data_IF_375430618450
#
_entry.id   IF_375430618450
#
_cell.length_a   1.000
_cell.length_b   1.000
_cell.length_c   1.000
_cell.angle_alpha   90.00
_cell.angle_beta   90.00
_cell.angle_gamma   90.00
#
_symmetry.space_group_name_H-M   'P 1'
#
loop_
_entity.id
_entity.type
_entity.pdbx_description
1 polymer ?
#
# COMPACT_ATOMS: atom_id res chain seq x y z
N UNK A 1 8.99 -2.34 60.39
CA UNK A 1 8.79 -2.74 59.22
C UNK A 1 7.75 -1.70 58.14
N UNK A 2 7.72 -0.57 57.85
CA UNK A 2 7.18 0.62 56.96
C UNK A 2 7.29 0.70 56.05
N UNK A 3 5.83 0.31 54.93
CA UNK A 3 6.11 -0.23 53.45
C UNK A 3 5.40 1.23 53.21
N UNK A 4 6.12 1.94 52.45
CA UNK A 4 6.11 3.43 51.32
C UNK A 4 5.33 2.74 49.91
N UNK A 5 4.05 2.43 49.56
CA UNK A 5 3.61 2.40 48.43
C UNK A 5 3.87 3.75 47.78
N UNK A 6 4.51 4.18 46.62
CA UNK A 6 4.68 5.01 46.14
C UNK A 6 3.93 5.24 44.79
N UNK A 7 3.24 5.80 44.58
CA UNK A 7 2.36 6.13 43.81
C UNK A 7 2.92 6.95 42.52
N UNK A 8 3.11 6.07 41.66
CA UNK A 8 3.36 6.35 40.44
C UNK A 8 2.77 6.65 39.16
N UNK A 9 2.40 7.95 39.22
CA UNK A 9 1.38 8.98 38.33
C UNK A 9 2.50 8.64 36.79
N UNK A 10 1.44 7.17 35.91
CA UNK A 10 2.33 6.78 34.57
C UNK A 10 1.91 8.12 33.75
N UNK A 11 2.46 9.40 33.22
CA UNK A 11 1.77 10.01 32.44
C UNK A 11 2.67 9.60 31.31
N UNK A 12 2.08 8.75 30.41
CA UNK A 12 2.03 8.52 28.93
C UNK A 12 1.89 10.32 28.08
N UNK A 13 2.99 10.30 27.51
CA UNK A 13 2.90 11.20 26.78
C UNK A 13 1.93 10.47 25.23
N UNK A 14 1.25 10.79 24.93
CA UNK A 14 0.30 10.27 23.96
C UNK A 14 0.83 11.30 23.06
N UNK A 15 2.23 10.77 22.32
CA UNK A 15 2.22 10.89 21.10
C UNK A 15 1.10 10.75 19.69
N UNK A 16 0.19 11.15 19.60
CA UNK A 16 -0.61 11.26 18.29
C UNK A 16 0.55 11.57 17.85
N UNK A 17 1.26 10.44 16.41
CA UNK A 17 1.61 10.67 15.44
C UNK A 17 0.20 11.57 14.76
N UNK A 18 0.52 12.62 14.45
CA UNK A 18 0.25 13.36 13.41
C UNK A 18 0.61 12.92 12.32
N UNK A 19 -0.43 12.83 10.97
CA UNK A 19 0.06 12.16 10.08
C UNK A 19 0.96 13.05 9.08
N UNK A 20 2.28 13.13 9.25
CA UNK A 20 3.38 13.57 8.21
C UNK A 20 2.83 14.43 6.97
N UNK A 21 2.68 15.86 7.11
CA UNK A 21 2.75 16.74 6.03
C UNK A 21 4.20 16.49 4.80
N UNK A 22 3.63 16.87 3.89
CA UNK A 22 4.47 16.57 2.78
C UNK A 22 5.75 17.11 2.97
N UNK A 23 5.42 18.57 3.71
CA UNK A 23 7.15 19.42 3.56
C UNK A 23 7.97 18.68 5.28
N UNK A 24 6.88 18.21 5.88
CA UNK A 24 7.70 17.56 6.87
C UNK A 24 8.59 16.12 6.20
N UNK A 25 8.88 15.42 5.24
CA UNK A 25 9.32 14.47 4.66
C UNK A 25 10.83 15.28 4.77
N UNK A 26 10.76 16.34 4.14
CA UNK A 26 12.34 16.99 4.31
C UNK A 26 13.63 16.94 5.21
N UNK A 27 12.67 16.70 6.52
CA UNK A 27 13.40 16.46 7.85
C UNK A 27 13.74 15.50 8.00
N UNK A 28 13.32 14.30 7.14
CA UNK A 28 13.97 13.23 7.12
C UNK A 28 15.69 12.75 6.99
N UNK A 29 16.21 11.78 8.00
CA UNK A 29 17.15 11.58 8.04
C UNK A 29 17.45 10.27 7.63
N UNK A 30 18.20 9.86 6.36
CA UNK A 30 18.63 8.96 5.98
C UNK A 30 20.09 8.98 5.52
N UNK A 31 20.83 7.52 5.83
CA UNK A 31 22.33 7.77 5.85
C UNK A 31 22.96 7.94 4.40
N UNK A 32 22.44 7.68 3.06
CA UNK A 32 22.82 7.62 1.76
C UNK A 32 22.06 8.92 1.39
N UNK A 33 20.86 9.09 1.27
CA UNK A 33 20.58 10.43 0.94
C UNK A 33 19.45 11.33 1.72
N UNK A 34 19.76 12.55 0.49
CA UNK A 34 19.83 13.90 1.02
C UNK A 34 18.05 14.07 0.11
N UNK A 35 16.94 14.73 0.90
CA UNK A 35 15.67 15.19 0.72
C UNK A 35 15.95 16.64 0.05
N UNK A 36 16.11 16.81 -1.35
CA UNK A 36 16.39 18.17 -1.86
C UNK A 36 14.90 18.82 -1.50
N UNK A 37 13.93 18.65 -1.99
CA UNK A 37 12.62 19.38 -2.16
C UNK A 37 11.51 18.13 -1.73
N UNK A 38 10.57 18.34 -0.81
CA UNK A 38 9.19 17.88 -0.26
C UNK A 38 8.43 19.04 -0.65
N UNK A 39 7.08 18.89 -1.60
CA UNK A 39 6.33 20.01 -2.01
C UNK A 39 5.13 19.43 -2.05
N UNK A 40 3.69 19.97 -1.70
CA UNK A 40 2.56 19.60 -2.23
C UNK A 40 2.52 20.48 -3.60
N UNK A 41 2.15 19.83 -4.77
CA UNK A 41 1.68 20.14 -6.08
C UNK A 41 0.15 20.42 -6.05
N UNK A 42 -0.44 21.51 -6.50
CA UNK A 42 -1.70 21.74 -6.04
C UNK A 42 -2.16 21.41 -7.51
N UNK A 43 -3.34 20.43 -7.40
CA UNK A 43 -4.60 20.21 -8.42
C UNK A 43 -4.21 20.57 -9.73
N UNK A 44 -3.89 20.08 -11.00
CA UNK A 44 -3.58 20.61 -12.35
C UNK A 44 -2.12 21.36 -12.45
N UNK A 45 -1.56 22.16 -10.84
CA UNK A 45 -0.71 22.78 -11.39
C UNK A 45 1.11 22.62 -11.65
N UNK A 46 0.79 21.02 -12.02
CA UNK A 46 2.47 20.30 -12.05
C UNK A 46 2.61 21.02 -13.58
N UNK A 47 3.58 21.23 -14.01
CA UNK A 47 4.48 22.10 -14.74
C UNK A 47 5.95 20.62 -14.89
N UNK A 48 6.21 19.61 -16.00
CA UNK A 48 6.72 18.75 -15.93
C UNK A 48 8.64 20.04 -16.26
N UNK A 49 9.59 19.76 -15.69
CA UNK A 49 10.93 20.48 -16.14
C UNK A 49 11.31 20.46 -18.00
N UNK A 50 11.50 21.61 -17.72
CA UNK A 50 11.43 21.98 -19.80
C UNK A 50 12.58 21.08 -20.75
N UNK A 51 12.09 20.16 -20.99
CA UNK A 51 12.59 18.94 -21.97
C UNK A 51 11.45 18.07 -22.21
N UNK A 52 10.20 17.29 -21.68
CA UNK A 52 9.34 16.45 -22.66
C UNK A 52 8.50 17.62 -23.27
N UNK A 53 8.49 16.32 -24.54
CA UNK A 53 7.64 16.41 -25.74
C UNK A 53 6.19 17.10 -25.08
N UNK A 54 6.29 18.29 -24.19
CA UNK A 54 4.87 18.78 -24.68
C UNK A 54 4.71 19.67 -25.96
N UNK A 55 4.52 18.84 -26.80
CA UNK A 55 3.92 19.02 -28.02
C UNK A 55 2.46 20.42 -27.74
N UNK A 56 2.80 21.39 -28.73
CA UNK A 56 2.21 22.41 -28.96
C UNK A 56 0.32 21.34 -28.93
N UNK A 57 0.35 22.06 -27.67
CA UNK A 57 -1.04 21.30 -26.85
C UNK A 57 -1.31 21.68 -25.28
N UNK A 58 -2.69 21.37 -24.55
CA UNK A 58 -3.16 21.74 -23.62
C UNK A 58 -2.30 21.06 -22.71
N UNK A 59 -1.89 21.47 -20.92
CA UNK A 59 -1.04 20.70 -20.16
C UNK A 59 -1.54 19.37 -20.17
N UNK A 60 -0.93 17.87 -20.90
CA UNK A 60 -1.87 16.40 -20.16
C UNK A 60 -1.75 16.37 -18.30
N UNK A 61 -1.42 17.08 -17.64
CA UNK A 61 -1.33 17.24 -16.37
C UNK A 61 -2.50 17.98 -15.39
N UNK A 62 -3.40 18.71 -16.26
CA UNK A 62 -4.56 19.80 -16.21
C UNK A 62 -5.42 19.00 -15.11
N UNK A 63 -5.79 17.62 -15.21
CA UNK A 63 -6.53 16.95 -14.39
C UNK A 63 -6.18 16.38 -13.23
N UNK A 64 -4.72 16.37 -12.89
CA UNK A 64 -3.91 15.84 -11.78
C UNK A 64 -4.52 16.32 -10.40
N UNK A 65 -5.10 15.51 -9.58
CA UNK A 65 -5.06 15.53 -8.12
C UNK A 65 -4.43 16.15 -7.68
N UNK A 66 -4.01 16.72 -6.38
CA UNK A 66 -2.89 17.68 -5.21
C UNK A 66 -1.82 16.24 -5.12
N UNK A 67 -0.57 16.46 -4.80
CA UNK A 67 0.01 15.53 -4.65
C UNK A 67 1.41 15.86 -4.02
N UNK A 68 2.22 14.83 -3.49
CA UNK A 68 3.46 15.58 -2.73
C UNK A 68 4.43 14.87 -3.37
N UNK A 69 5.46 15.90 -4.06
CA UNK A 69 6.47 15.72 -5.02
C UNK A 69 7.96 15.93 -3.97
N UNK A 70 8.63 15.04 -3.92
CA UNK A 70 9.83 14.54 -3.18
C UNK A 70 10.88 14.29 -3.91
N UNK A 71 11.86 15.57 -3.95
CA UNK A 71 12.85 15.14 -4.72
C UNK A 71 14.26 14.93 -3.61
N UNK A 72 15.29 13.98 -3.85
CA UNK A 72 16.17 13.23 -3.20
C UNK A 72 17.83 13.57 -4.06
N UNK A 73 18.40 13.72 -3.63
CA UNK A 73 19.94 12.72 -3.63
C UNK A 73 20.24 11.80 -3.01
N UNK A 74 20.57 10.74 -3.79
CA UNK A 74 21.56 9.53 -3.26
C UNK A 74 22.62 9.55 -3.37
N UNK A 75 23.41 8.90 -2.29
CA UNK A 75 25.11 9.34 -2.33
C UNK A 75 25.59 7.89 -1.75
N UNK A 76 24.80 6.41 -2.19
CA UNK A 76 25.53 4.98 -1.83
C UNK A 76 27.04 5.18 -1.89
N UNK A 77 27.64 5.78 -2.51
CA UNK A 77 29.18 5.88 -3.03
C UNK A 77 30.09 7.31 -2.82
N UNK A 78 31.01 7.82 -2.62
CA UNK A 78 31.54 9.11 -2.70
C UNK A 78 31.11 9.18 -4.23
N UNK A 79 31.44 8.64 -5.33
CA UNK A 79 31.40 8.78 -6.46
C UNK A 79 29.93 8.60 -6.78
N UNK A 80 28.37 8.56 -6.06
CA UNK A 80 27.65 8.48 -6.76
C UNK A 80 26.52 9.92 -6.55
N UNK A 81 25.99 10.27 -7.42
CA UNK A 81 24.86 11.51 -7.51
C UNK A 81 23.71 10.75 -8.29
N UNK A 82 22.59 10.11 -7.90
CA UNK A 82 21.88 9.47 -8.00
C UNK A 82 20.50 10.87 -7.96
N UNK A 83 19.78 11.22 -8.91
CA UNK A 83 18.28 11.94 -8.37
C UNK A 83 17.34 10.98 -8.62
N UNK A 84 16.92 11.05 -7.50
CA UNK A 84 15.29 10.42 -7.72
C UNK A 84 14.33 11.45 -7.25
N UNK A 85 12.76 11.34 -7.88
CA UNK A 85 11.84 12.07 -7.28
C UNK A 85 10.30 11.10 -7.40
N UNK A 86 10.12 11.28 -6.16
CA UNK A 86 8.90 10.11 -5.39
C UNK A 86 7.55 11.39 -5.46
N UNK A 87 6.69 10.95 -6.23
CA UNK A 87 5.56 11.78 -6.24
C UNK A 87 4.65 10.40 -4.96
N UNK A 88 4.14 11.21 -4.15
CA UNK A 88 3.24 10.75 -3.11
C UNK A 88 2.11 11.24 -2.87
N UNK A 89 0.77 10.62 -2.71
CA UNK A 89 -0.93 11.10 -3.06
C UNK A 89 -0.52 12.33 -1.91
N UNK A 90 -0.94 13.72 -2.04
CA UNK A 90 -1.16 14.80 -1.07
C UNK A 90 -2.27 14.10 0.12
N UNK A 91 -3.12 13.01 0.15
CA UNK A 91 -4.29 12.67 0.47
C UNK A 91 -4.56 11.41 0.32
N UNK A 92 -5.16 10.43 1.32
CA UNK A 92 -5.52 9.11 1.14
C UNK A 92 -7.14 9.57 0.75
N UNK A 93 -7.72 10.39 -0.05
CA UNK A 93 -8.89 11.08 -0.22
C UNK A 93 -9.80 10.21 -1.46
N UNK A 94 -9.70 9.30 -1.32
CA UNK A 94 -10.97 8.43 -2.90
C UNK A 94 -12.46 8.95 -2.68
N UNK A 95 -12.49 9.71 -1.85
CA UNK A 95 -14.40 9.79 -1.66
C UNK A 95 -14.84 10.28 -3.00
N UNK A 96 -14.28 10.83 -3.92
CA UNK A 96 -14.62 10.76 -5.49
C UNK A 96 -14.53 10.12 -6.07
N UNK A 97 -13.66 8.99 -6.01
CA UNK A 97 -13.62 7.65 -6.85
C UNK A 97 -14.62 6.99 -6.20
N UNK A 98 -14.56 7.29 -4.64
CA UNK A 98 -15.58 5.65 -4.53
C UNK A 98 -17.20 6.33 -4.85
N UNK A 99 -17.33 7.68 -4.55
CA UNK A 99 -18.63 8.25 -4.74
C UNK A 99 -19.41 8.25 -6.43
N UNK A 100 -18.49 7.35 -7.20
CA UNK A 100 -18.35 7.68 -8.70
C UNK A 100 -18.67 6.20 -9.11
N UNK A 101 -18.81 5.58 -7.44
CA UNK A 101 -19.23 3.68 -7.70
C UNK A 101 -17.89 3.27 -7.94
N UNK A 102 -16.73 3.85 -7.76
CA UNK A 102 -14.95 3.24 -8.09
C UNK A 102 -14.95 1.95 -7.31
N UNK A 103 -14.53 1.12 -7.95
CA UNK A 103 -13.61 -0.45 -6.92
C UNK A 103 -12.58 -0.11 -7.44
N UNK A 104 -11.21 -0.14 -6.09
CA UNK A 104 -9.95 -0.89 -5.89
C UNK A 104 -9.85 -1.52 -5.24
N UNK A 105 -9.18 -2.62 -5.95
CA UNK A 105 -8.39 -3.75 -5.65
C UNK A 105 -6.73 -3.66 -5.35
N UNK A 106 -6.30 -3.69 -4.12
CA UNK A 106 -4.98 -3.66 -3.94
C UNK A 106 -4.05 -5.46 -3.61
N UNK A 107 -3.27 -5.11 -3.76
CA UNK A 107 -2.50 -6.10 -3.72
C UNK A 107 -1.08 -6.04 -3.00
N UNK A 108 -0.35 -6.82 -2.13
CA UNK A 108 0.77 -6.78 -1.80
C UNK A 108 1.60 -8.16 -1.42
N UNK A 109 2.83 -8.38 -1.47
CA UNK A 109 3.89 -9.03 -1.43
C UNK A 109 4.11 -8.84 0.13
N UNK A 110 4.13 -9.96 1.04
CA UNK A 110 4.35 -9.73 2.25
C UNK A 110 5.88 -9.96 2.56
N UNK A 111 6.54 -10.63 1.82
CA UNK A 111 8.27 -10.97 1.51
C UNK A 111 8.63 -10.33 0.79
N UNK A 112 8.10 -9.11 -0.27
CA UNK A 112 8.94 -7.89 -0.72
C UNK A 112 9.71 -7.19 -0.17
N UNK A 113 10.92 -7.52 -0.99
CA UNK A 113 12.30 -7.02 -0.12
C UNK A 113 12.28 -5.27 -0.79
N UNK A 114 12.15 -5.43 -1.77
CA UNK A 114 11.84 -3.83 -2.43
C UNK A 114 11.33 -2.76 -2.16
N UNK A 115 10.09 -3.36 -2.06
CA UNK A 115 9.07 -2.44 -1.21
C UNK A 115 8.37 -2.84 0.24
N UNK A 116 8.60 -2.19 0.93
CA UNK A 116 8.00 -2.17 2.34
C UNK A 116 6.52 -2.60 2.81
N UNK A 117 6.05 -4.05 2.71
CA UNK A 117 4.21 -4.15 2.43
C UNK A 117 3.79 -3.11 3.36
N UNK A 118 3.91 -2.99 4.50
CA UNK A 118 3.52 -1.63 5.67
C UNK A 118 3.18 -0.57 4.64
N UNK A 119 4.25 -0.01 3.79
CA UNK A 119 3.65 1.07 3.08
C UNK A 119 1.93 1.01 2.30
N UNK A 120 1.64 -0.29 1.47
CA UNK A 120 0.06 -0.46 1.34
C UNK A 120 -0.77 -0.75 2.38
N UNK A 121 -0.37 -1.31 4.00
CA UNK A 121 -1.11 -1.57 4.95
C UNK A 121 -1.86 -0.30 5.34
N UNK A 122 -0.54 1.05 5.57
CA UNK A 122 -0.78 2.43 6.35
C UNK A 122 -1.27 3.24 5.29
N UNK A 123 -1.39 3.26 4.05
CA UNK A 123 -2.33 3.87 2.86
C UNK A 123 -3.36 3.08 3.25
N UNK A 124 -3.84 2.27 2.97
CA UNK A 124 -5.42 0.91 2.85
C UNK A 124 -5.51 1.59 4.30
N UNK A 125 -4.93 1.72 5.56
CA UNK A 125 -5.76 2.27 6.41
C UNK A 125 -5.95 3.94 6.90
N UNK A 126 -4.96 4.57 5.99
CA UNK A 126 -5.11 6.24 5.89
C UNK A 126 -6.55 6.50 4.81
N UNK A 127 -6.52 5.71 4.10
CA UNK A 127 -8.19 5.81 3.24
C UNK A 127 -9.13 5.50 3.55
N UNK A 128 -9.25 4.30 4.78
CA UNK A 128 -10.13 4.15 5.62
C UNK A 128 -10.55 5.04 6.86
N UNK A 129 -9.54 5.56 7.43
CA UNK A 129 -9.54 6.62 8.31
C UNK A 129 -10.33 8.04 7.52
N UNK A 130 -9.81 8.06 6.13
CA UNK A 130 -10.24 9.29 5.71
C UNK A 130 -12.49 8.93 5.25
N UNK A 131 -11.97 8.20 4.71
CA UNK A 131 -13.89 7.83 3.80
C UNK A 131 -15.06 6.99 5.22
N UNK A 132 -14.35 6.61 6.50
CA UNK A 132 -15.03 5.63 7.02
C UNK A 132 -15.24 4.21 6.81
N UNK A 133 -16.30 3.35 6.17
CA UNK A 133 -16.29 1.94 6.00
C UNK A 133 -15.93 1.94 4.54
N UNK A 134 -15.22 1.50 4.07
CA UNK A 134 -14.60 1.24 2.47
C UNK A 134 -14.94 -0.21 1.84
N UNK A 135 -15.23 -1.56 2.69
CA UNK A 135 -15.13 -2.41 2.62
C UNK A 135 -16.22 -2.99 0.96
N UNK A 136 -17.06 -2.07 0.67
CA UNK A 136 -17.89 -2.17 -0.34
C UNK A 136 -16.96 -1.66 -1.82
N UNK A 137 -15.89 -0.55 -1.64
CA UNK A 137 -15.38 -0.09 -2.65
C UNK A 137 -13.81 -0.18 -2.48
N UNK A 138 -12.94 -0.51 -1.77
CA UNK A 138 -11.12 -0.65 -1.47
C UNK A 138 -11.24 -1.75 -0.47
N UNK A 139 -10.42 -3.04 -1.39
CA UNK A 139 -9.73 -3.88 -0.34
C UNK A 139 -8.48 -4.10 -0.90
N UNK A 140 -7.43 -4.65 0.41
CA UNK A 140 -6.15 -4.83 0.37
C UNK A 140 -6.09 -6.36 0.48
N UNK A 141 -5.72 -6.78 -0.44
CA UNK A 141 -5.12 -8.26 -0.17
C UNK A 141 -3.48 -8.84 0.23
N UNK A 142 -3.04 -9.33 1.47
CA UNK A 142 -1.58 -9.25 1.84
C UNK A 142 -1.42 -10.28 1.46
N UNK A 143 -0.39 -10.50 0.73
CA UNK A 143 0.23 -12.24 -0.21
C UNK A 143 1.10 -12.75 0.68
N UNK A 144 1.23 -13.61 1.57
CA UNK A 144 1.92 -14.11 2.55
C UNK A 144 2.64 -14.91 1.76
N UNK A 145 4.46 -14.99 1.50
CA UNK A 145 5.73 -15.27 1.10
C UNK A 145 5.61 -15.16 -0.46
N UNK A 146 4.74 -14.21 -1.03
CA UNK A 146 5.17 -13.69 -1.87
C UNK A 146 6.08 -12.21 -2.24
N UNK A 147 6.92 -12.48 -3.56
CA UNK A 147 8.02 -11.30 -3.13
C UNK A 147 7.51 -10.05 -4.04
N UNK A 148 8.71 -9.46 -4.40
CA UNK A 148 7.84 -8.34 -5.40
C UNK A 148 7.18 -8.84 -6.31
N UNK A 149 6.05 -8.14 -6.26
CA UNK A 149 5.07 -8.73 -7.47
C UNK A 149 4.58 -9.77 -8.20
N UNK A 150 5.43 -10.85 -7.64
CA UNK A 150 4.93 -12.32 -8.06
C UNK A 150 6.77 -13.05 -7.24
N UNK A 151 6.97 -14.39 -7.34
CA UNK A 151 7.66 -15.12 -6.83
C UNK A 151 7.62 -15.38 -5.34
N UNK A 152 8.29 -15.91 -4.69
CA UNK A 152 8.55 -16.22 -3.70
C UNK A 152 8.00 -17.67 -3.30
N UNK A 153 8.10 -18.06 -1.84
CA UNK A 153 7.68 -19.35 -1.17
C UNK A 153 6.28 -19.59 -1.01
N UNK A 154 5.80 -18.56 -0.86
CA UNK A 154 4.11 -18.69 -1.47
C UNK A 154 3.37 -18.60 -2.04
N UNK A 155 1.63 -19.09 -2.24
CA UNK A 155 0.89 -18.69 -3.60
C UNK A 155 1.08 -17.04 -3.79
N UNK A 156 1.30 -17.52 -5.13
CA UNK A 156 1.85 -16.11 -5.77
C UNK A 156 0.93 -15.38 -7.22
N UNK A 157 0.25 -16.74 -7.45
CA UNK A 157 -0.28 -16.51 -8.89
C UNK A 157 -2.02 -16.27 -8.76
N UNK A 158 -2.63 -15.50 -9.12
CA UNK A 158 -4.15 -15.20 -8.80
C UNK A 158 -4.49 -14.16 -9.81
N UNK A 159 -6.05 -14.55 -10.29
CA UNK A 159 -6.61 -13.30 -11.08
C UNK A 159 -7.27 -12.32 -10.57
N UNK A 160 -6.61 -11.39 -9.82
CA UNK A 160 -6.78 -10.05 -9.59
C UNK A 160 -7.78 -8.96 -10.80
N UNK A 161 -7.89 -9.62 -12.07
CA UNK A 161 -8.11 -8.46 -12.84
C UNK A 161 -10.04 -9.07 -13.11
N UNK A 162 -10.15 -10.35 -12.69
CA UNK A 162 -11.24 -11.28 -12.91
C UNK A 162 -12.06 -10.98 -11.92
N UNK A 163 -11.55 -11.35 -10.44
CA UNK A 163 -12.07 -10.50 -9.05
C UNK A 163 -12.96 -9.20 -9.35
N UNK A 164 -12.09 -8.03 -10.10
CA UNK A 164 -12.54 -6.77 -9.85
C UNK A 164 -13.56 -6.57 -10.91
N UNK A 165 -13.65 -7.21 -12.51
CA UNK A 165 -14.55 -7.39 -12.90
C UNK A 165 -15.83 -7.94 -12.51
N UNK A 166 -15.74 -9.18 -11.51
CA UNK A 166 -17.05 -9.63 -11.03
C UNK A 166 -17.38 -8.43 -10.15
N UNK A 167 -16.20 -7.66 -9.45
CA UNK A 167 -16.99 -6.75 -8.54
C UNK A 167 -17.78 -5.16 -9.14
N UNK A 168 -16.96 -4.75 -10.18
CA UNK A 168 -17.40 -3.76 -11.04
C UNK A 168 -18.88 -3.85 -11.54
N UNK A 169 -18.90 -5.26 -12.40
CA UNK A 169 -20.02 -5.57 -13.22
C UNK A 169 -21.09 -6.34 -12.78
N UNK A 170 -21.08 -7.18 -11.62
CA UNK A 170 -21.66 -7.98 -10.97
C UNK A 170 -21.67 -7.88 -9.35
N UNK A 171 -21.84 -6.56 -9.13
CA UNK A 171 -21.84 -6.46 -7.56
C UNK A 171 -21.12 -7.52 -6.91
N UNK A 172 -20.11 -8.84 -7.43
CA UNK A 172 -19.50 -9.91 -6.65
C UNK A 172 -18.60 -9.13 -5.68
N UNK A 173 -18.88 -8.66 -4.44
CA UNK A 173 -17.15 -8.58 -3.66
C UNK A 173 -16.71 -9.30 -3.39
N UNK A 174 -14.68 -9.07 -3.88
CA UNK A 174 -14.13 -10.56 -3.77
C UNK A 174 -13.80 -10.63 -1.83
N UNK A 175 -14.62 -11.67 -1.31
CA UNK A 175 -14.47 -11.92 -0.12
C UNK A 175 -13.31 -12.92 0.06
N UNK A 176 -12.37 -13.52 -1.07
CA UNK A 176 -11.23 -14.28 -1.44
C UNK A 176 -11.10 -14.26 -2.65
N UNK A 177 -9.57 -14.20 -2.33
CA UNK A 177 -9.34 -14.58 -4.51
C UNK A 177 -8.08 -15.58 -3.94
N UNK A 178 -8.20 -17.10 -4.54
CA UNK A 178 -7.75 -18.32 -4.33
C UNK A 178 -6.00 -17.92 -5.48
N UNK A 179 -5.11 -18.13 -4.63
CA UNK A 179 -3.77 -18.05 -5.15
C UNK A 179 -3.30 -19.66 -4.98
N UNK A 180 -2.24 -19.82 -5.91
CA UNK A 180 -1.46 -21.09 -6.24
C UNK A 180 0.53 -20.41 -6.34
N UNK A 181 0.99 -20.85 -5.76
CA UNK A 181 2.30 -21.80 -5.96
C UNK A 181 2.24 -23.01 -6.99
N UNK A 182 3.71 -22.75 -7.84
CA UNK A 182 3.60 -23.69 -8.53
C UNK A 182 5.23 -23.81 -8.46
N UNK A 183 5.65 -25.14 -8.93
CA UNK A 183 6.83 -26.16 -9.03
C UNK A 183 7.41 -26.73 -9.90
N UNK A 184 7.98 -26.74 -10.87
CA UNK A 184 7.60 -27.03 -12.29
C UNK A 184 6.76 -27.24 -13.32
N UNK A 185 6.14 -25.99 -13.29
CA UNK A 185 4.73 -25.70 -13.58
C UNK A 185 3.64 -26.34 -13.14
N UNK A 186 3.63 -27.02 -11.76
CA UNK A 186 2.86 -27.56 -11.38
C UNK A 186 2.08 -26.90 -10.31
N UNK A 187 0.71 -27.13 -9.95
CA UNK A 187 0.45 -26.87 -8.71
C UNK A 187 0.81 -27.32 -7.32
N UNK A 188 1.66 -26.93 -6.63
CA UNK A 188 2.10 -27.63 -5.33
C UNK A 188 1.24 -27.10 -3.82
N UNK A 189 0.69 -25.87 -3.96
CA UNK A 189 0.06 -25.14 -2.85
C UNK A 189 -1.42 -24.50 -3.61
N UNK A 190 -2.31 -24.16 -2.68
CA UNK A 190 -3.81 -23.19 -2.77
C UNK A 190 -3.97 -22.68 -1.39
N UNK A 191 -4.16 -20.86 -1.10
CA UNK A 191 -3.98 -20.46 -0.32
C UNK A 191 -5.42 -19.29 -0.73
N UNK A 192 -6.38 -19.24 0.24
CA UNK A 192 -7.37 -18.23 0.21
C UNK A 192 -6.35 -16.71 0.43
N UNK A 193 -6.41 -15.88 -0.30
CA UNK A 193 -6.07 -14.67 -0.39
C UNK A 193 -7.35 -13.87 0.49
N UNK A 194 -6.76 -12.94 1.92
CA UNK A 194 -8.06 -12.30 2.69
C UNK A 194 -8.05 -11.23 2.63
N UNK A 195 -9.20 -10.45 2.54
CA UNK A 195 -9.14 -8.96 2.54
C UNK A 195 -8.64 -8.65 4.11
N UNK A 196 -7.65 -7.70 3.96
CA UNK A 196 -7.02 -7.19 5.30
C UNK A 196 -7.76 -6.23 6.26
N UNK A 197 -8.17 -7.00 7.38
CA UNK A 197 -7.06 -7.55 8.29
C UNK A 197 -7.20 -9.00 8.33
N UNK A 198 -8.24 -9.79 7.81
CA UNK A 198 -8.24 -11.39 8.09
C UNK A 198 -6.79 -11.97 7.49
N UNK A 199 -7.03 -13.02 7.66
CA UNK A 199 -5.74 -13.94 7.48
C UNK A 199 -6.44 -15.29 7.11
N UNK A 200 -6.14 -15.74 6.46
CA UNK A 200 -6.44 -17.64 5.85
C UNK A 200 -5.88 -18.52 6.93
N UNK A 201 -6.89 -19.08 7.99
CA UNK A 201 -6.87 -19.71 9.00
C UNK A 201 -7.64 -21.31 8.80
N UNK A 202 -6.51 -22.01 9.26
CA UNK A 202 -6.14 -23.78 8.55
C UNK A 202 -7.52 -23.82 9.39
N UNK A 203 -8.66 -25.05 9.19
CA UNK A 203 -9.98 -25.01 9.60
C UNK A 203 -9.56 -26.48 10.80
N UNK A 204 -8.96 -27.11 10.63
CA UNK A 204 -7.86 -27.96 11.10
C UNK A 204 -8.08 -30.04 10.90
N UNK A 205 -8.95 -29.69 9.46
CA UNK A 205 -9.60 -30.50 8.52
C UNK A 205 -9.33 -30.32 6.90
N UNK A 206 -8.54 -31.54 6.54
CA UNK A 206 -8.64 -31.50 5.19
C UNK A 206 -6.83 -31.19 4.78
N UNK A 207 -6.57 -31.62 3.47
CA UNK A 207 -5.02 -31.02 3.01
C UNK A 207 -4.46 -29.42 3.43
N UNK A 208 -3.50 -29.15 4.08
CA UNK A 208 -2.81 -28.11 4.28
C UNK A 208 -2.62 -27.40 2.95
N UNK A 209 -2.00 -27.82 1.96
CA UNK A 209 -1.71 -27.20 0.69
C UNK A 209 -3.03 -27.27 -0.16
N UNK A 210 -4.56 -27.02 0.08
CA UNK A 210 -5.40 -27.08 -0.38
C UNK A 210 -6.34 -25.42 -0.10
N UNK A 211 -6.60 -24.82 -0.70
CA UNK A 211 -7.25 -23.50 -0.05
C UNK A 211 -8.37 -23.66 0.53
N UNK A 212 -9.47 -24.81 0.20
CA UNK A 212 -10.73 -25.12 0.80
C UNK A 212 -10.46 -25.55 1.89
N UNK A 213 -9.33 -25.63 2.23
CA UNK A 213 -9.18 -26.16 4.30
C UNK A 213 -8.86 -24.69 4.65
N UNK A 214 -9.43 -23.93 4.46
CA UNK A 214 -8.74 -22.49 4.75
C UNK A 214 -10.12 -21.60 4.85
N UNK A 215 -10.22 -20.79 5.72
CA UNK A 215 -11.48 -19.56 6.06
C UNK A 215 -10.72 -18.33 6.41
N UNK A 216 -11.28 -17.23 5.83
CA UNK A 216 -11.01 -16.24 6.12
C UNK A 216 -11.44 -15.39 7.77
N UNK A 217 -10.73 -15.03 8.40
CA UNK A 217 -11.19 -14.40 10.18
C UNK A 217 -10.08 -14.03 10.17
#
# INVERSE_FOLDING_TARGET
MRFVLGLSLVMACADGAAAATCESLASLSLPDATITSAQVVAAGEFVPPSGGRAGRGANPFKDLPPFCRVAATLTPTSDSDIKVEVWLPANANLKPFVAHGGKLLMYHGWSDPLVGPLTSVDYYKSVANALGRIDDSVRLFIVPGMGHCGGGEGPNTFDMLGALEQWVERGKTPDQIVASHSIGGAVDRTRPLCPYPQVATYTGAGSIDEAASFICR
#
